data_IF_021132960528
#
_entry.id   IF_021132960528
#
_cell.length_a   1.000
_cell.length_b   1.000
_cell.length_c   1.000
_cell.angle_alpha   90.00
_cell.angle_beta   90.00
_cell.angle_gamma   90.00
#
_symmetry.space_group_name_H-M   'P 1'
#
loop_
_entity.id
_entity.type
_entity.pdbx_description
1 polymer ?
#
# COMPACT_ATOMS: atom_id res chain seq x y z
N UNK A 1 -10.41 42.04 -45.10
CA UNK A 1 -10.26 41.01 -44.40
C UNK A 1 -9.79 40.85 -42.80
N UNK A 2 -10.82 40.72 -42.03
CA UNK A 2 -10.32 40.25 -40.53
C UNK A 2 -10.28 39.21 -40.48
N UNK A 3 -9.09 38.75 -39.74
CA UNK A 3 -8.27 37.39 -39.95
C UNK A 3 -9.12 37.10 -38.19
N UNK A 4 -9.48 35.87 -37.96
CA UNK A 4 -9.91 35.24 -36.67
C UNK A 4 -9.30 34.95 -35.62
N UNK A 5 -8.97 35.48 -34.26
CA UNK A 5 -7.75 35.16 -33.52
C UNK A 5 -8.38 34.07 -33.11
N UNK A 6 -7.55 32.93 -32.88
CA UNK A 6 -7.92 31.68 -32.49
C UNK A 6 -7.60 31.55 -31.01
N UNK A 7 -8.22 31.90 -29.91
CA UNK A 7 -7.84 31.91 -28.99
C UNK A 7 -7.89 30.53 -27.96
N UNK A 8 -6.12 29.48 -28.08
CA UNK A 8 -6.08 28.76 -27.90
C UNK A 8 -6.28 28.47 -25.80
N UNK A 9 -7.72 27.89 -25.83
CA UNK A 9 -7.49 27.63 -24.04
C UNK A 9 -6.35 26.31 -23.88
N UNK A 10 -5.10 26.55 -23.22
CA UNK A 10 -4.87 25.55 -22.50
C UNK A 10 -5.38 25.22 -21.29
N UNK A 11 -5.83 23.73 -21.44
CA UNK A 11 -6.54 23.37 -20.50
C UNK A 11 -5.56 22.54 -19.53
N UNK A 12 -4.92 23.32 -18.83
CA UNK A 12 -3.90 22.39 -17.27
C UNK A 12 -4.11 21.54 -16.85
N UNK A 13 -4.38 20.32 -17.37
CA UNK A 13 -5.02 18.82 -16.48
C UNK A 13 -3.88 19.15 -15.27
N UNK A 14 -3.85 19.53 -14.17
CA UNK A 14 -3.57 19.29 -12.87
C UNK A 14 -3.77 17.90 -12.54
N UNK A 15 -3.10 16.82 -12.68
CA UNK A 15 -2.78 15.87 -11.67
C UNK A 15 -2.59 16.28 -10.29
N UNK A 16 -4.08 15.83 -9.67
CA UNK A 16 -4.14 15.43 -7.58
C UNK A 16 -3.57 14.54 -7.73
N UNK A 17 -2.14 14.49 -7.68
CA UNK A 17 -1.56 13.22 -6.85
C UNK A 17 -1.69 13.62 -5.46
N UNK A 18 -1.98 12.23 -4.84
CA UNK A 18 -2.71 12.03 -3.23
C UNK A 18 -1.47 12.51 -2.17
N UNK A 19 -1.59 13.56 -2.00
CA UNK A 19 -0.04 13.63 -0.83
C UNK A 19 -0.04 12.78 -0.14
N UNK A 20 0.93 12.66 0.30
CA UNK A 20 0.69 11.28 1.65
C UNK A 20 0.84 12.57 3.07
N UNK A 21 0.06 11.36 4.13
CA UNK A 21 -0.22 12.19 5.54
C UNK A 21 0.87 13.34 5.91
N UNK A 22 0.64 14.01 6.55
CA UNK A 22 1.85 14.46 7.39
C UNK A 22 2.40 13.92 8.20
N UNK A 23 1.84 13.26 9.00
CA UNK A 23 2.13 12.30 10.41
C UNK A 23 2.08 10.54 10.00
N UNK A 24 2.37 10.23 9.34
CA UNK A 24 2.59 9.02 8.69
C UNK A 24 3.27 7.77 9.67
N UNK A 25 3.24 8.28 11.02
CA UNK A 25 3.72 7.51 11.94
C UNK A 25 2.61 7.75 13.11
N UNK A 26 1.77 8.18 13.21
CA UNK A 26 0.77 8.28 13.95
C UNK A 26 -0.99 8.09 13.10
N UNK A 27 -1.02 6.30 13.50
CA UNK A 27 -2.19 6.23 12.78
C UNK A 27 -3.64 6.41 12.68
N UNK A 28 -3.75 7.23 13.76
CA UNK A 28 -5.15 8.05 14.14
C UNK A 28 -4.67 9.26 13.21
N UNK A 29 -3.76 9.84 13.27
CA UNK A 29 -3.34 11.15 12.82
C UNK A 29 -3.73 11.11 10.94
N UNK A 30 -3.42 10.02 10.87
CA UNK A 30 -3.74 9.37 9.18
C UNK A 30 -4.86 9.09 9.24
N UNK A 31 -5.77 8.82 9.51
CA UNK A 31 -7.04 8.82 9.31
C UNK A 31 -7.87 9.84 9.85
N UNK A 32 -7.58 10.88 10.39
CA UNK A 32 -8.64 12.27 10.80
C UNK A 32 -7.87 12.39 9.06
N UNK A 33 -6.87 12.70 8.65
CA UNK A 33 -6.38 13.35 7.90
C UNK A 33 -6.66 13.16 6.20
N UNK A 34 -6.89 11.34 6.44
CA UNK A 34 -7.51 10.52 5.26
C UNK A 34 -8.78 10.23 5.38
N UNK A 35 -10.06 11.33 5.67
CA UNK A 35 -11.42 10.68 5.65
C UNK A 35 -12.15 9.20 5.16
N UNK A 36 -11.73 8.81 4.51
CA UNK A 36 -12.01 7.43 4.27
C UNK A 36 -11.48 6.41 4.26
N UNK A 37 -9.80 6.57 4.24
CA UNK A 37 -9.38 5.37 4.83
C UNK A 37 -9.02 4.45 5.56
N UNK A 38 -10.00 4.55 6.50
CA UNK A 38 -10.02 3.86 7.80
C UNK A 38 -11.38 3.11 7.14
N UNK A 39 -12.25 3.42 6.70
CA UNK A 39 -13.40 3.14 6.03
C UNK A 39 -12.77 1.78 5.21
N UNK A 40 -11.92 2.26 4.46
CA UNK A 40 -11.36 1.25 2.85
C UNK A 40 -10.62 0.00 3.74
N UNK A 41 -9.82 0.52 4.77
CA UNK A 41 -8.86 -0.40 5.37
C UNK A 41 -9.57 -1.30 6.30
N UNK A 42 -10.88 -1.11 6.82
CA UNK A 42 -11.87 -1.65 7.49
C UNK A 42 -12.19 -2.65 6.42
N UNK A 43 -13.13 -2.12 5.55
CA UNK A 43 -13.63 -3.16 4.43
C UNK A 43 -12.85 -4.21 4.16
N UNK A 44 -11.36 -3.97 3.22
CA UNK A 44 -10.38 -4.96 2.94
C UNK A 44 -10.02 -5.59 4.36
N UNK A 45 -10.04 -5.37 5.78
CA UNK A 45 -10.08 -6.05 6.99
C UNK A 45 -11.12 -7.15 6.94
N UNK A 46 -12.43 -6.52 6.98
CA UNK A 46 -13.57 -7.47 6.72
C UNK A 46 -13.48 -8.47 5.61
N UNK A 47 -13.38 -8.08 4.56
CA UNK A 47 -13.10 -8.76 3.02
C UNK A 47 -12.00 -10.17 3.57
N UNK A 48 -10.76 -9.65 4.31
CA UNK A 48 -9.32 -10.74 4.13
C UNK A 48 -9.04 -11.24 5.10
N UNK A 49 -9.47 -10.50 6.78
CA UNK A 49 -9.18 -11.15 8.20
C UNK A 49 -8.24 -10.60 8.22
N UNK A 50 -8.02 -9.67 7.59
CA UNK A 50 -6.12 -8.89 7.63
C UNK A 50 -6.16 -7.72 8.53
N UNK A 51 -6.03 -7.69 9.64
CA UNK A 51 -6.10 -6.77 10.42
C UNK A 51 -5.55 -5.51 10.26
N UNK A 52 -6.49 -3.96 10.26
CA UNK A 52 -5.86 -2.79 10.16
C UNK A 52 -4.38 -2.64 10.26
N UNK A 53 -3.91 -2.48 11.52
CA UNK A 53 -2.84 -1.90 11.66
C UNK A 53 -1.55 -3.35 11.16
N UNK A 54 -1.77 -4.12 10.45
CA UNK A 54 -1.11 -5.05 9.76
C UNK A 54 -0.70 -4.47 8.41
N UNK A 55 -1.91 -4.48 7.87
CA UNK A 55 -2.50 -3.98 6.17
C UNK A 55 -1.37 -2.24 6.10
N UNK A 56 -1.83 -1.65 6.96
CA UNK A 56 -1.22 -0.05 7.32
C UNK A 56 0.62 -0.18 7.55
N UNK A 57 0.88 -1.26 8.66
CA UNK A 57 2.24 -1.12 9.16
C UNK A 57 3.14 -1.89 7.64
N UNK A 58 2.76 -2.74 6.53
CA UNK A 58 3.35 -2.90 5.40
C UNK A 58 3.34 -2.15 3.89
N UNK A 59 2.28 -1.39 3.99
CA UNK A 59 1.62 -0.12 2.91
C UNK A 59 2.94 0.99 3.63
N UNK A 60 2.58 1.11 4.69
CA UNK A 60 3.59 2.28 5.45
C UNK A 60 5.40 1.87 5.35
N UNK A 61 5.72 0.76 5.40
CA UNK A 61 7.29 0.04 4.85
C UNK A 61 7.28 0.33 3.28
N UNK A 62 6.40 0.17 2.46
CA UNK A 62 6.39 -0.06 1.11
C UNK A 62 6.85 1.28 0.68
N UNK A 63 5.78 2.31 1.12
CA UNK A 63 5.78 3.42 -0.06
C UNK A 63 5.89 4.50 0.82
N UNK A 64 5.84 4.25 2.62
CA UNK A 64 5.45 5.30 3.26
C UNK A 64 4.02 6.47 2.99
N UNK A 65 2.92 5.50 2.57
CA UNK A 65 1.90 6.35 1.92
C UNK A 65 1.76 7.09 1.12
N UNK A 66 2.44 6.83 0.49
CA UNK A 66 3.13 8.07 -1.18
C UNK A 66 2.51 6.85 -1.99
N UNK A 67 1.27 7.50 -2.95
CA UNK A 67 0.48 6.89 -3.58
C UNK A 67 1.33 6.66 -5.28
N UNK A 68 2.36 7.23 -5.98
CA UNK A 68 2.93 6.91 -7.06
C UNK A 68 4.36 6.68 -6.84
N UNK A 69 4.49 6.13 -5.54
CA UNK A 69 5.66 5.50 -5.18
C UNK A 69 6.25 4.52 -6.52
N UNK A 70 7.60 4.52 -6.55
CA UNK A 70 8.68 4.00 -7.52
C UNK A 70 9.41 3.54 -7.70
N UNK A 71 10.59 2.78 -7.71
CA UNK A 71 11.86 2.13 -7.43
C UNK A 71 12.79 3.45 -8.95
N UNK A 72 13.71 3.73 -7.80
CA UNK A 72 14.30 5.03 -8.42
C UNK A 72 14.72 4.26 -10.29
N UNK A 73 15.03 5.19 -11.21
CA UNK A 73 15.28 4.85 -12.30
C UNK A 73 16.98 4.43 -12.04
N UNK A 74 17.85 3.34 -13.11
CA UNK A 74 18.66 3.50 -13.29
C UNK A 74 19.57 4.44 -14.00
N UNK A 75 20.90 4.66 -14.23
CA UNK A 75 21.43 6.13 -14.92
C UNK A 75 22.65 5.60 -15.71
N UNK A 76 22.18 5.49 -17.29
CA UNK A 76 23.16 5.28 -17.72
C UNK A 76 24.43 6.56 -18.58
N UNK A 77 25.81 5.77 -18.09
CA UNK A 77 26.89 6.66 -17.94
C UNK A 77 25.81 7.79 -16.96
N UNK A 78 25.64 7.91 -15.88
CA UNK A 78 25.49 8.78 -14.82
C UNK A 78 24.42 10.00 -15.25
N UNK A 79 23.77 10.26 -16.33
CA UNK A 79 23.25 11.20 -16.48
C UNK A 79 21.62 10.80 -17.51
N UNK A 80 21.55 9.60 -18.16
CA UNK A 80 20.73 9.16 -19.00
C UNK A 80 19.79 8.71 -18.23
N UNK A 81 18.64 8.91 -18.05
CA UNK A 81 17.73 8.16 -17.12
C UNK A 81 17.42 6.59 -18.28
N UNK A 82 17.57 5.58 -17.11
CA UNK A 82 17.23 4.29 -17.88
C UNK A 82 16.37 3.61 -17.53
N UNK A 83 16.49 2.40 -17.45
CA UNK A 83 14.65 1.52 -16.96
C UNK A 83 14.80 1.76 -15.20
N UNK A 84 13.77 1.18 -14.61
CA UNK A 84 13.65 0.95 -13.45
C UNK A 84 13.63 -0.65 -12.99
N UNK A 85 14.48 -0.43 -12.04
CA UNK A 85 14.67 -2.27 -11.74
C UNK A 85 13.86 -3.22 -11.49
N UNK A 86 12.47 -3.04 -11.29
CA UNK A 86 11.15 -3.22 -10.56
C UNK A 86 9.98 -2.68 -11.36
N UNK A 87 9.05 -3.33 -11.76
CA UNK A 87 7.87 -3.05 -11.96
C UNK A 87 6.71 -2.48 -10.64
N UNK A 88 7.51 -2.42 -9.53
CA UNK A 88 6.58 -1.98 -8.17
C UNK A 88 6.22 -0.65 -8.19
N UNK A 89 5.08 -0.26 -7.71
CA UNK A 89 4.13 1.01 -8.31
C UNK A 89 3.36 0.64 -6.95
N UNK A 90 2.88 2.29 -6.89
CA UNK A 90 1.59 2.58 -5.98
C UNK A 90 1.84 2.37 -4.40
N UNK A 91 1.01 2.62 -3.71
CA UNK A 91 1.01 2.62 -1.67
C UNK A 91 1.49 0.65 -1.79
N UNK A 92 1.03 -0.26 -2.44
CA UNK A 92 1.53 -1.31 -2.40
C UNK A 92 2.82 -1.78 -2.63
N UNK A 93 3.39 -1.18 -3.34
CA UNK A 93 4.66 -1.46 -4.08
C UNK A 93 4.33 -2.61 -5.31
N UNK A 94 3.17 -3.38 -5.28
CA UNK A 94 2.65 -4.31 -5.90
C UNK A 94 3.48 -4.52 -7.26
N UNK A 95 4.32 -5.40 -8.11
CA UNK A 95 4.62 -5.37 -9.42
C UNK A 95 4.04 -6.15 -10.21
N UNK A 96 4.00 -5.99 -11.56
CA UNK A 96 2.74 -5.67 -12.69
C UNK A 96 1.84 -7.24 -12.55
N UNK A 97 3.30 -7.99 -12.53
CA UNK A 97 2.67 -9.77 -12.56
C UNK A 97 1.65 -10.27 -11.35
N UNK A 98 1.78 -9.83 -9.98
CA UNK A 98 1.45 -9.97 -8.90
C UNK A 98 0.03 -8.85 -8.73
N UNK A 99 -0.68 -7.80 -9.66
CA UNK A 99 -1.23 -6.81 -9.44
C UNK A 99 -2.23 -7.94 -10.31
N UNK A 100 -1.69 -7.95 -11.39
CA UNK A 100 -2.56 -8.83 -12.84
C UNK A 100 -3.29 -10.04 -11.97
N UNK A 101 -2.37 -10.82 -11.52
CA UNK A 101 -2.71 -12.14 -10.40
C UNK A 101 -4.11 -11.95 -9.21
N UNK A 102 -3.95 -11.09 -8.92
CA UNK A 102 -5.31 -10.20 -7.86
C UNK A 102 -6.53 -9.94 -8.70
N UNK A 103 -6.03 -8.80 -10.08
CA UNK A 103 -6.85 -8.40 -10.61
C UNK A 103 -7.91 -9.78 -11.31
N UNK A 104 -7.21 -10.64 -11.60
CA UNK A 104 -7.52 -11.66 -11.86
C UNK A 104 -8.65 -12.58 -10.63
N UNK A 105 -7.68 -12.79 -10.44
CA UNK A 105 -8.66 -13.20 -8.71
C UNK A 105 -9.31 -12.94 -7.95
N UNK A 106 -9.58 -11.38 -7.91
CA UNK A 106 -9.75 -10.90 -6.26
C UNK A 106 -10.19 -9.50 -6.48
N UNK A 107 -9.43 -8.88 -7.83
CA UNK A 107 -9.97 -7.31 -7.51
C UNK A 107 -11.00 -7.19 -8.45
N UNK A 108 -11.09 -5.65 -9.05
CA UNK A 108 -11.84 -5.12 -10.00
C UNK A 108 -11.03 -4.45 -11.00
N UNK A 109 -11.70 -4.83 -12.45
CA UNK A 109 -10.90 -4.38 -13.88
C UNK A 109 -10.41 -3.22 -13.64
N UNK A 110 -11.20 -2.36 -12.73
CA UNK A 110 -10.63 -0.65 -12.47
C UNK A 110 -10.16 -0.94 -11.79
N UNK A 111 -9.81 -1.10 -10.97
CA UNK A 111 -8.35 -1.34 -9.57
C UNK A 111 -7.36 -0.40 -10.09
N UNK A 112 -6.90 0.58 -9.68
CA UNK A 112 -5.28 1.08 -9.74
C UNK A 112 -4.13 0.82 -8.57
N UNK A 113 -3.11 1.03 -8.54
CA UNK A 113 -2.23 0.64 -7.63
C UNK A 113 -2.09 2.05 -6.56
N UNK A 114 -2.29 2.96 -7.32
CA UNK A 114 -2.20 4.35 -6.77
C UNK A 114 -3.66 5.16 -5.98
N UNK A 115 -4.86 4.09 -6.36
CA UNK A 115 -5.61 4.11 -5.45
C UNK A 115 -5.72 3.75 -3.84
N UNK A 116 -6.10 3.84 -2.39
CA UNK A 116 -5.57 3.60 -1.22
C UNK A 116 -6.53 2.41 -0.88
N UNK A 117 -7.63 2.83 -1.71
CA UNK A 117 -8.95 1.43 -1.52
C UNK A 117 -7.92 0.01 -1.63
N UNK A 118 -8.19 0.12 -3.21
CA UNK A 118 -7.37 -0.70 -4.06
C UNK A 118 -6.48 -1.14 -3.47
N UNK A 119 -5.28 -0.51 -2.99
CA UNK A 119 -3.88 -0.93 -3.15
C UNK A 119 -4.29 -1.90 -1.15
N UNK A 120 -4.92 -1.16 -0.55
CA UNK A 120 -5.89 -2.25 1.01
C UNK A 120 -5.90 -3.45 0.62
N UNK A 121 -6.97 -3.60 -0.14
CA UNK A 121 -7.90 -4.74 -0.84
C UNK A 121 -6.84 -5.64 -1.29
N UNK A 122 -5.38 -5.03 -2.34
CA UNK A 122 -4.54 -5.86 -2.77
C UNK A 122 -4.18 -6.61 -1.49
N UNK A 123 -3.34 -5.90 -0.58
CA UNK A 123 -2.61 -6.16 0.41
C UNK A 123 -3.09 -7.11 1.49
N UNK A 124 -4.52 -6.87 1.70
CA UNK A 124 -5.50 -8.08 2.45
C UNK A 124 -5.53 -9.37 1.95
N UNK A 125 -5.29 -9.16 0.82
CA UNK A 125 -5.66 -10.45 -0.62
C UNK A 125 -4.71 -11.35 -0.40
N UNK A 126 -3.36 -10.25 -0.36
CA UNK A 126 -1.91 -11.09 -0.62
C UNK A 126 -1.69 -11.77 0.40
N UNK A 127 -1.61 -10.80 2.23
CA UNK A 127 -1.43 -11.64 3.18
C UNK A 127 -2.99 -12.72 3.60
N UNK A 128 -3.84 -12.81 3.06
CA UNK A 128 -5.28 -13.74 3.00
C UNK A 128 -4.39 -15.23 2.40
N UNK A 129 -3.65 -14.98 1.30
CA UNK A 129 -3.24 -15.94 0.86
C UNK A 129 -1.34 -17.13 0.86
N UNK A 130 -0.86 -15.89 1.92
CA UNK A 130 -0.10 -15.93 2.61
C UNK A 130 -0.34 -16.94 3.85
N UNK A 131 -1.63 -16.61 4.64
CA UNK A 131 -2.01 -17.21 5.59
C UNK A 131 -2.83 -18.88 5.06
N UNK A 132 -3.65 -18.47 3.84
CA UNK A 132 -4.17 -20.22 4.01
C UNK A 132 -2.54 -20.93 2.71
N UNK A 133 -1.86 -20.15 1.89
CA UNK A 133 -0.83 -21.17 1.47
C UNK A 133 0.17 -21.77 2.49
N UNK A 134 0.64 -20.77 3.70
CA UNK A 134 2.10 -21.17 4.28
C UNK A 134 1.65 -20.92 6.02
N UNK A 135 0.66 -21.18 6.39
CA UNK A 135 0.25 -20.96 7.62
C UNK A 135 0.57 -20.09 8.43
N UNK A 136 1.02 -18.90 7.55
CA UNK A 136 1.13 -17.31 8.79
C UNK A 136 0.22 -16.82 9.13
N UNK A 137 0.17 -16.67 10.64
CA UNK A 137 -0.82 -15.98 11.09
C UNK A 137 -0.90 -14.74 10.67
N UNK A 138 -2.45 -14.45 10.52
CA UNK A 138 -3.00 -12.95 9.68
C UNK A 138 -2.41 -11.63 10.58
N UNK A 139 -2.24 -11.64 12.08
CA UNK A 139 -1.71 -11.15 12.64
C UNK A 139 -0.24 -10.70 12.97
N UNK A 140 0.65 -12.17 12.21
CA UNK A 140 2.39 -11.92 12.08
C UNK A 140 2.44 -11.12 11.09
N UNK A 141 2.93 -9.78 11.53
CA UNK A 141 3.08 -8.68 10.49
C UNK A 141 4.32 -9.08 9.93
N UNK A 142 5.40 -9.56 10.95
CA UNK A 142 7.00 -9.82 10.85
C UNK A 142 6.59 -10.86 9.52
N UNK A 143 6.19 -11.98 9.38
CA UNK A 143 5.97 -13.18 8.60
C UNK A 143 5.50 -12.77 7.80
N UNK A 144 4.18 -12.35 7.71
CA UNK A 144 2.98 -11.94 6.36
C UNK A 144 4.46 -10.59 5.65
N UNK A 145 4.99 -9.52 5.98
CA UNK A 145 6.06 -9.01 5.35
C UNK A 145 7.15 -9.83 4.85
N UNK A 146 7.62 -10.95 5.27
CA UNK A 146 8.80 -11.50 4.72
C UNK A 146 7.61 -12.37 3.18
N UNK A 147 7.11 -12.83 3.54
CA UNK A 147 6.26 -13.88 2.59
C UNK A 147 5.93 -12.09 1.31
N UNK A 148 5.59 -11.52 1.87
CA UNK A 148 5.10 -10.36 1.10
C UNK A 148 6.42 -10.01 -0.03
N UNK A 149 7.46 -9.64 1.00
CA UNK A 149 8.88 -9.16 0.11
C UNK A 149 9.76 -10.51 -0.95
N UNK A 150 9.39 -11.42 -0.36
CA UNK A 150 10.19 -12.62 -0.95
C UNK A 150 9.30 -13.53 -1.84
N UNK A 151 8.11 -13.54 -2.12
CA UNK A 151 6.96 -14.24 -2.61
C UNK A 151 6.56 -15.77 -1.87
N UNK A 152 5.66 -16.05 -2.15
CA UNK A 152 5.20 -17.19 -1.00
C UNK A 152 5.59 -18.15 -1.42
N UNK A 153 6.94 -18.78 -2.85
CA UNK A 153 8.05 -19.31 -2.78
C UNK A 153 8.61 -19.25 -2.05
N UNK A 154 9.17 -18.25 -1.99
CA UNK A 154 10.73 -17.34 -1.57
C UNK A 154 10.79 -17.52 0.12
N UNK A 155 9.50 -17.58 0.63
CA UNK A 155 9.46 -17.72 1.77
C UNK A 155 9.30 -19.15 2.47
N UNK A 156 8.60 -19.80 1.40
CA UNK A 156 8.30 -21.18 1.68
C UNK A 156 9.69 -21.64 2.14
N UNK A 157 11.03 -21.47 0.81
CA UNK A 157 12.64 -22.21 0.76
C UNK A 157 12.88 -21.63 1.52
N UNK A 158 12.38 -20.55 2.64
CA UNK A 158 13.26 -19.55 3.60
C UNK A 158 14.51 -18.82 3.21
N UNK A 159 14.35 -18.31 1.80
CA UNK A 159 15.25 -17.44 1.13
C UNK A 159 15.72 -16.22 1.97
N UNK A 160 14.86 -15.62 2.74
CA UNK A 160 15.38 -14.38 3.96
C UNK A 160 15.88 -14.86 5.07
N UNK A 161 16.01 -16.19 5.27
CA UNK A 161 17.15 -16.35 6.24
C UNK A 161 18.86 -15.98 5.47
N UNK A 162 18.93 -16.16 4.34
CA UNK A 162 20.16 -15.59 3.71
C UNK A 162 20.27 -13.89 3.43
N UNK A 163 19.29 -13.26 4.19
CA UNK A 163 18.92 -11.90 3.95
C UNK A 163 19.00 -10.81 4.87
N UNK A 164 19.98 -11.07 6.35
CA UNK A 164 19.33 -10.16 7.69
C UNK A 164 19.20 -8.87 7.55
N UNK A 165 19.40 -8.54 6.60
CA UNK A 165 18.80 -6.90 5.93
C UNK A 165 17.29 -7.25 6.10
N UNK A 166 16.41 -8.31 5.73
CA UNK A 166 15.40 -8.23 5.18
C UNK A 166 14.50 -8.90 6.39
N UNK A 167 15.23 -9.60 7.25
CA UNK A 167 14.60 -10.21 8.40
C UNK A 167 14.67 -8.71 9.63
N UNK A 168 15.61 -7.61 9.53
CA UNK A 168 15.78 -6.49 10.37
C UNK A 168 14.53 -5.39 10.15
N UNK A 169 14.18 -5.45 8.73
CA UNK A 169 13.19 -5.19 7.89
C UNK A 169 11.89 -5.47 8.56
N UNK A 170 11.64 -6.66 8.83
CA UNK A 170 10.42 -7.41 9.21
C UNK A 170 10.11 -7.28 10.63
N UNK A 171 11.22 -7.15 11.48
CA UNK A 171 11.12 -6.61 12.91
C UNK A 171 10.88 -5.14 13.05
N UNK A 172 11.17 -4.50 11.98
CA UNK A 172 10.35 -3.10 11.90
C UNK A 172 8.98 -2.66 11.17
N UNK A 173 8.46 -3.85 10.67
CA UNK A 173 7.24 -3.84 10.72
C UNK A 173 6.36 -4.16 11.43
N UNK A 174 6.70 -5.72 12.04
CA UNK A 174 6.02 -5.98 13.35
C UNK A 174 5.85 -5.10 14.29
N UNK A 175 7.43 -4.22 14.56
CA UNK A 175 7.11 -3.18 15.86
C UNK A 175 6.35 -1.78 15.40
N UNK A 176 6.17 -1.36 13.78
CA UNK A 176 5.29 -0.75 13.15
C UNK A 176 3.96 -1.02 13.92
N UNK A 177 3.32 -2.09 13.31
CA UNK A 177 1.85 -3.11 13.53
C UNK A 177 1.58 -2.89 14.56
N UNK A 178 2.14 -3.13 15.64
CA UNK A 178 1.76 -2.93 17.33
C UNK A 178 1.86 -1.77 17.93
N UNK A 179 2.63 -0.78 16.92
CA UNK A 179 2.74 0.98 17.41
C UNK A 179 0.81 1.39 16.85
N UNK A 180 0.90 0.83 15.79
CA UNK A 180 -0.60 1.07 14.94
C UNK A 180 -1.68 0.06 15.59
N UNK A 181 -1.85 -0.72 15.96
CA UNK A 181 -2.72 -1.52 16.97
C UNK A 181 -2.85 -0.64 18.55
N UNK A 182 -1.88 -0.23 19.08
CA UNK A 182 -2.18 0.55 20.38
C UNK A 182 -2.46 1.72 20.27
N UNK A 183 -2.27 2.61 19.18
CA UNK A 183 -2.90 3.41 18.46
C UNK A 183 -4.30 3.38 17.97
N UNK A 184 -4.85 2.80 17.40
CA UNK A 184 -5.95 2.49 16.99
C UNK A 184 -6.97 1.98 18.28
N UNK A 185 -6.53 1.00 18.95
CA UNK A 185 -7.45 1.08 20.69
C UNK A 185 -7.68 2.69 20.77
N UNK A 186 -7.41 4.21 20.69
CA UNK A 186 -7.42 4.86 21.40
C UNK A 186 -8.10 5.72 20.64
N UNK A 187 -8.58 5.79 19.40
CA UNK A 187 -9.49 6.39 17.93
C UNK A 187 -10.35 5.69 17.41
N UNK A 188 -9.95 4.25 17.46
CA UNK A 188 -11.09 3.46 16.55
C UNK A 188 -12.69 3.94 16.75
N UNK A 189 -13.17 4.29 17.85
CA UNK A 189 -14.54 4.20 18.26
C UNK A 189 -14.46 5.62 17.27
N UNK A 190 -13.85 6.57 18.16
CA UNK A 190 -14.06 7.92 17.29
C UNK A 190 -14.25 7.74 15.68
N UNK A 191 -13.36 7.38 14.97
CA UNK A 191 -13.16 6.80 13.51
C UNK A 191 -14.62 6.26 13.10
N UNK A 192 -15.22 5.32 13.57
CA UNK A 192 -16.75 4.50 13.75
C UNK A 192 -17.60 5.63 13.66
N UNK A 193 -17.44 6.86 14.36
CA UNK A 193 -18.35 7.25 14.82
C UNK A 193 -18.74 8.51 13.88
N UNK A 194 -17.83 8.59 12.92
CA UNK A 194 -17.61 9.68 12.07
C UNK A 194 -18.12 9.37 10.53
N UNK A 195 -17.99 7.71 10.31
CA UNK A 195 -18.51 7.43 9.27
C UNK A 195 -19.68 7.32 9.10
N UNK A 196 -20.46 7.10 10.04
CA UNK A 196 -22.36 7.14 10.10
C UNK A 196 -22.97 9.06 9.70
N UNK A 197 -22.01 9.48 9.36
CA UNK A 197 -22.50 11.42 8.94
C UNK A 197 -23.13 11.36 7.57
N UNK A 198 -22.02 10.78 6.58
CA UNK A 198 -22.23 10.41 5.72
C UNK A 198 -23.12 9.58 4.56
N UNK A 199 -24.01 9.19 5.05
CA UNK A 199 -25.33 8.57 4.46
C UNK A 199 -26.84 8.96 4.77
#
# INVERSE_FOLDING_TARGET
>A
MKKPLILSFLFSLTACTAVPPKNSDNICATFREKEDWYNDAKDSFEKWGVPIHVQMAIMHQESHFVADAQPPRTWLLGFIPWFRPSSAYGYAQAKDETWDDYLDSAGSWSADRDDFADATDFIGWYCNISHNRLGVSKSDAANLYLAYHEGHGGFHHKSFLKKPWLQQVAIKVAKRSTLFQHQLGTCEKELQSESWFFW
#
